data_IF_376177453116
#
_entry.id   IF_376177453116
#
_cell.length_a   1.000
_cell.length_b   1.000
_cell.length_c   1.000
_cell.angle_alpha   90.00
_cell.angle_beta   90.00
_cell.angle_gamma   90.00
#
_symmetry.space_group_name_H-M   'P 1'
#
loop_
_entity.id
_entity.type
_entity.pdbx_description
1 polymer ?
#
# COMPACT_ATOMS: atom_id res chain seq x y z
N UNK A 1 38.98 60.21 -91.76
CA UNK A 1 38.51 60.33 -90.54
C UNK A 1 37.38 59.41 -89.72
N UNK A 2 36.64 58.83 -90.95
CA UNK A 2 35.71 56.94 -90.34
C UNK A 2 36.33 55.46 -89.86
N UNK A 3 37.23 55.98 -90.48
CA UNK A 3 37.87 54.46 -89.81
C UNK A 3 38.87 54.39 -88.03
N UNK A 4 38.81 55.45 -88.06
CA UNK A 4 39.36 55.26 -86.56
C UNK A 4 38.63 55.24 -85.82
N UNK A 5 37.42 55.70 -86.00
CA UNK A 5 36.04 55.29 -85.03
C UNK A 5 35.74 53.41 -84.86
N UNK A 6 36.19 52.53 -85.22
CA UNK A 6 36.12 51.12 -85.53
C UNK A 6 36.80 50.39 -84.67
N UNK A 7 37.93 50.88 -84.37
CA UNK A 7 39.08 50.29 -83.63
C UNK A 7 39.04 50.44 -82.69
N UNK A 8 38.08 51.65 -81.86
CA UNK A 8 37.89 51.90 -80.22
C UNK A 8 36.38 51.66 -79.96
N UNK A 9 35.60 51.19 -80.51
CA UNK A 9 34.40 50.08 -80.84
C UNK A 9 35.16 49.02 -80.52
N UNK A 10 35.70 47.84 -81.13
CA UNK A 10 36.61 46.77 -80.95
C UNK A 10 37.19 46.74 -80.03
N UNK A 11 38.01 48.35 -79.12
CA UNK A 11 38.84 47.56 -78.05
C UNK A 11 37.80 47.76 -76.86
N UNK A 12 37.26 48.65 -76.66
CA UNK A 12 36.16 48.46 -75.65
C UNK A 12 35.04 47.33 -75.07
N UNK A 13 34.67 47.05 -76.75
CA UNK A 13 33.99 45.79 -75.76
C UNK A 13 34.83 44.62 -75.93
N UNK A 14 36.28 44.33 -76.25
CA UNK A 14 36.93 43.52 -76.06
C UNK A 14 37.66 43.39 -74.29
N UNK A 15 37.53 44.72 -74.11
CA UNK A 15 37.52 44.70 -72.18
C UNK A 15 36.22 44.50 -71.24
N UNK A 16 35.69 45.06 -72.23
CA UNK A 16 34.16 44.69 -71.40
C UNK A 16 33.85 43.53 -70.76
N UNK A 17 34.46 42.92 -72.50
CA UNK A 17 34.02 41.11 -72.38
C UNK A 17 35.33 40.97 -71.18
N UNK A 18 36.29 41.10 -71.89
CA UNK A 18 37.25 40.10 -70.28
C UNK A 18 37.02 40.50 -69.15
N UNK A 19 36.04 42.12 -68.73
CA UNK A 19 35.79 42.35 -67.29
C UNK A 19 34.59 41.55 -67.35
N UNK A 20 33.60 41.54 -67.91
CA UNK A 20 32.66 40.36 -67.47
C UNK A 20 32.78 38.62 -67.14
N UNK A 21 34.25 38.35 -68.19
CA UNK A 21 34.22 37.09 -67.97
C UNK A 21 35.17 36.87 -66.87
N UNK A 22 35.84 38.04 -66.28
CA UNK A 22 36.42 37.67 -64.90
C UNK A 22 35.69 37.89 -63.45
N UNK A 23 34.12 38.60 -63.72
CA UNK A 23 33.65 39.13 -63.11
C UNK A 23 32.83 37.72 -62.91
N UNK A 24 32.38 37.34 -64.08
CA UNK A 24 31.72 35.54 -63.46
C UNK A 24 32.54 34.51 -63.43
N UNK A 25 33.90 34.21 -63.61
CA UNK A 25 34.60 33.53 -62.94
C UNK A 25 34.65 34.12 -61.77
N UNK A 26 34.75 35.26 -60.79
CA UNK A 26 34.83 35.24 -59.78
C UNK A 26 33.40 34.49 -58.78
N UNK A 27 32.44 34.95 -59.68
CA UNK A 27 30.60 34.41 -58.86
C UNK A 27 30.78 33.33 -59.18
N UNK A 28 31.56 32.34 -59.90
CA UNK A 28 31.45 30.80 -59.82
C UNK A 28 32.63 30.45 -58.45
N UNK A 29 33.38 31.14 -58.43
CA UNK A 29 34.32 30.41 -57.86
C UNK A 29 33.94 31.06 -56.16
N UNK A 30 33.20 31.95 -56.23
CA UNK A 30 32.26 32.33 -54.56
C UNK A 30 31.32 31.41 -54.75
N UNK A 31 30.41 31.11 -55.43
CA UNK A 31 29.35 29.95 -55.40
C UNK A 31 29.88 28.78 -54.35
N UNK A 32 30.65 28.63 -55.08
CA UNK A 32 31.19 26.75 -54.93
C UNK A 32 32.02 26.76 -54.19
N UNK A 33 32.70 28.59 -53.41
CA UNK A 33 33.03 28.45 -51.51
C UNK A 33 32.01 27.95 -51.14
N UNK A 34 30.97 29.20 -51.38
CA UNK A 34 29.54 29.07 -50.22
C UNK A 34 28.81 27.12 -50.32
N UNK A 35 29.14 26.62 -51.53
CA UNK A 35 28.47 25.53 -51.73
C UNK A 35 29.05 24.59 -50.99
N UNK A 36 30.66 24.41 -50.84
CA UNK A 36 31.07 23.92 -49.54
C UNK A 36 31.20 24.12 -48.43
N UNK A 37 30.98 25.20 -47.82
CA UNK A 37 30.58 25.82 -46.39
C UNK A 37 29.23 24.86 -46.26
N UNK A 38 28.06 25.15 -47.09
CA UNK A 38 26.79 24.41 -46.43
C UNK A 38 27.04 23.21 -46.69
N UNK A 39 27.78 22.54 -47.79
CA UNK A 39 27.65 20.75 -47.16
C UNK A 39 28.68 20.66 -46.34
N UNK A 40 29.89 21.30 -45.84
CA UNK A 40 30.34 21.47 -44.74
C UNK A 40 29.53 21.37 -43.40
N UNK A 41 28.41 22.59 -43.20
CA UNK A 41 27.71 22.20 -42.35
C UNK A 41 26.60 20.91 -42.34
N UNK A 42 26.05 20.89 -43.25
CA UNK A 42 25.07 19.54 -43.67
C UNK A 42 25.89 18.57 -43.08
N UNK A 43 27.15 18.42 -43.71
CA UNK A 43 27.87 17.04 -42.65
C UNK A 43 28.13 16.87 -41.05
N UNK A 44 28.49 18.31 -40.88
CA UNK A 44 28.28 18.17 -39.18
C UNK A 44 27.26 17.98 -38.57
N UNK A 45 25.84 19.11 -38.74
CA UNK A 45 24.10 18.66 -38.71
C UNK A 45 24.08 16.96 -38.68
N UNK A 46 24.53 16.26 -39.59
CA UNK A 46 24.50 15.13 -39.74
C UNK A 46 25.26 14.13 -38.89
N UNK A 47 26.43 14.98 -38.18
CA UNK A 47 27.56 13.56 -37.85
C UNK A 47 26.65 14.34 -35.93
N UNK A 48 25.97 15.06 -35.94
CA UNK A 48 25.55 15.25 -34.81
C UNK A 48 24.36 14.67 -34.13
N UNK A 49 23.67 14.56 -35.60
CA UNK A 49 22.60 14.04 -35.07
C UNK A 49 22.51 12.26 -35.67
N UNK A 50 23.09 12.14 -36.03
CA UNK A 50 24.07 10.04 -35.72
C UNK A 50 24.43 10.16 -34.22
N UNK A 51 24.92 11.13 -33.83
CA UNK A 51 25.68 10.93 -32.39
C UNK A 51 24.83 10.95 -31.49
N UNK A 52 23.32 12.15 -31.29
CA UNK A 52 22.48 12.09 -30.72
C UNK A 52 21.83 10.32 -30.64
N UNK A 53 21.48 9.97 -31.92
CA UNK A 53 20.55 8.84 -31.79
C UNK A 53 21.65 7.92 -31.30
N UNK A 54 22.77 7.64 -31.42
CA UNK A 54 23.29 6.53 -31.17
C UNK A 54 23.25 6.68 -29.67
N UNK A 55 23.32 7.70 -28.81
CA UNK A 55 23.02 8.04 -27.80
C UNK A 55 21.94 7.83 -27.00
N UNK A 56 20.96 8.22 -27.86
CA UNK A 56 19.36 7.53 -27.46
C UNK A 56 19.34 6.19 -27.26
N UNK A 57 20.24 5.38 -28.69
CA UNK A 57 19.34 3.73 -28.61
C UNK A 57 20.70 3.39 -27.25
N UNK A 58 21.70 4.13 -27.05
CA UNK A 58 22.37 3.32 -25.60
C UNK A 58 21.45 3.88 -24.43
N UNK A 59 20.94 5.00 -24.05
CA UNK A 59 20.20 5.18 -23.04
C UNK A 59 18.57 3.91 -23.10
N UNK A 60 18.03 3.90 -24.35
CA UNK A 60 17.14 2.22 -24.05
C UNK A 60 17.63 1.62 -24.30
N UNK A 61 19.11 1.19 -24.36
CA UNK A 61 19.57 -0.21 -23.95
C UNK A 61 19.81 -0.74 -22.68
N UNK A 62 20.11 0.43 -21.99
CA UNK A 62 20.00 0.55 -20.33
C UNK A 62 19.16 0.51 -19.83
N UNK A 63 17.88 1.26 -19.83
CA UNK A 63 16.88 1.05 -19.58
C UNK A 63 16.29 -0.64 -19.54
N UNK A 64 16.23 -0.53 -20.80
CA UNK A 64 15.72 -2.16 -20.93
C UNK A 64 16.28 -3.45 -20.66
N UNK A 65 17.69 -2.77 -20.09
CA UNK A 65 18.77 -4.28 -19.05
C UNK A 65 18.49 -3.78 -17.75
N UNK A 66 17.93 -2.74 -17.29
CA UNK A 66 17.26 -2.51 -16.21
C UNK A 66 16.12 -2.86 -15.78
N UNK A 67 14.93 -3.24 -16.50
CA UNK A 67 13.99 -3.79 -16.61
C UNK A 67 14.23 -5.08 -16.55
N UNK A 68 14.81 -5.73 -17.48
CA UNK A 68 14.92 -7.05 -17.69
C UNK A 68 15.73 -7.90 -15.99
N UNK A 69 16.80 -6.74 -15.46
CA UNK A 69 17.51 -7.31 -14.15
C UNK A 69 16.04 -7.31 -13.16
N UNK A 70 15.09 -6.61 -13.03
CA UNK A 70 14.18 -6.15 -12.11
C UNK A 70 13.51 -7.23 -12.20
N UNK A 71 12.71 -7.53 -14.08
CA UNK A 71 12.26 -9.19 -13.99
C UNK A 71 12.50 -10.13 -13.29
N UNK A 72 13.79 -10.27 -13.48
CA UNK A 72 14.53 -11.65 -13.13
C UNK A 72 14.69 -11.53 -11.39
N UNK A 73 14.55 -10.27 -10.70
CA UNK A 73 14.60 -10.49 -9.34
C UNK A 73 13.34 -10.58 -9.27
N UNK A 74 12.23 -10.39 -9.82
CA UNK A 74 10.56 -10.54 -9.35
C UNK A 74 10.41 -12.16 -9.41
N UNK A 75 10.65 -12.48 -10.84
CA UNK A 75 10.57 -14.09 -10.97
C UNK A 75 11.45 -15.19 -9.70
N UNK A 76 12.58 -14.57 -9.03
CA UNK A 76 13.37 -15.09 -8.55
C UNK A 76 12.41 -14.92 -7.11
N UNK A 77 11.93 -13.82 -6.52
CA UNK A 77 10.74 -13.85 -5.54
C UNK A 77 9.64 -14.57 -5.36
N UNK A 78 9.15 -14.65 -6.37
CA UNK A 78 8.05 -15.37 -6.78
C UNK A 78 8.08 -16.81 -6.64
N UNK A 79 9.12 -17.67 -7.06
CA UNK A 79 10.06 -18.99 -6.91
C UNK A 79 10.25 -19.06 -5.30
N UNK A 80 10.50 -18.02 -4.75
CA UNK A 80 10.59 -17.93 -3.09
C UNK A 80 9.07 -18.20 -2.63
N UNK A 81 8.20 -17.77 -2.93
CA UNK A 81 7.27 -17.42 -2.53
C UNK A 81 6.62 -19.06 -2.91
N UNK A 82 6.73 -19.55 -3.95
CA UNK A 82 5.91 -20.85 -3.95
C UNK A 82 6.44 -22.00 -3.10
N UNK A 83 7.89 -21.89 -3.15
CA UNK A 83 8.79 -23.08 -2.43
C UNK A 83 8.43 -22.68 -0.95
N UNK A 84 8.28 -21.61 -0.37
CA UNK A 84 7.44 -20.96 1.53
C UNK A 84 6.15 -22.00 1.44
N UNK A 85 5.19 -21.61 0.13
CA UNK A 85 3.59 -21.92 0.09
C UNK A 85 4.13 -23.62 0.27
N UNK A 86 4.90 -24.24 -0.42
CA UNK A 86 4.74 -25.97 -0.82
C UNK A 86 5.68 -26.11 0.92
N UNK A 87 6.56 -25.50 1.32
CA UNK A 87 6.82 -26.24 2.44
C UNK A 87 5.81 -26.06 3.78
N UNK A 88 5.00 -24.77 3.78
CA UNK A 88 4.27 -24.42 4.57
C UNK A 88 2.62 -26.00 4.79
N UNK A 89 2.19 -26.36 3.00
CA UNK A 89 1.45 -27.50 2.70
C UNK A 89 2.07 -28.61 3.30
N UNK A 90 3.21 -28.85 3.34
CA UNK A 90 3.87 -29.95 3.75
C UNK A 90 3.94 -30.18 5.65
N UNK A 91 4.21 -29.03 6.01
CA UNK A 91 3.90 -28.53 7.10
C UNK A 91 2.47 -29.14 7.94
N UNK A 92 1.68 -28.80 7.25
CA UNK A 92 0.47 -28.74 7.95
C UNK A 92 -0.03 -30.36 7.44
N UNK A 93 0.77 -30.98 6.52
CA UNK A 93 0.28 -32.49 5.88
C UNK A 93 1.13 -33.13 6.79
N UNK A 94 2.21 -32.96 7.56
CA UNK A 94 3.02 -33.58 8.79
C UNK A 94 2.33 -33.40 10.27
N UNK A 95 1.88 -32.45 10.33
CA UNK A 95 0.83 -32.18 11.78
C UNK A 95 -0.79 -33.29 11.60
N UNK A 96 -0.86 -32.85 10.52
CA UNK A 96 -2.55 -34.02 10.27
C UNK A 96 -1.87 -35.27 10.55
N UNK A 97 -0.99 -35.92 10.12
CA UNK A 97 -0.50 -37.28 10.19
C UNK A 97 0.15 -37.35 11.53
N UNK A 98 0.85 -36.28 12.38
CA UNK A 98 1.34 -36.76 13.41
C UNK A 98 -0.09 -36.98 14.62
N UNK A 99 -1.39 -36.06 14.15
CA UNK A 99 -2.57 -35.89 15.27
C UNK A 99 -3.11 -36.64 14.51
N UNK A 100 -3.51 -37.23 13.76
CA UNK A 100 -3.69 -38.66 13.01
C UNK A 100 -3.56 -39.75 14.10
N UNK A 101 -2.31 -39.82 14.32
CA UNK A 101 -1.59 -40.82 14.82
C UNK A 101 -1.48 -41.04 16.34
N UNK A 102 -1.57 -39.60 16.96
CA UNK A 102 -2.10 -39.37 18.33
C UNK A 102 -3.34 -40.40 18.77
N UNK A 103 -4.63 -39.82 17.43
CA UNK A 103 -5.82 -39.83 17.77
C UNK A 103 -5.93 -41.59 17.95
N UNK A 104 -5.74 -42.02 16.64
CA UNK A 104 -5.06 -43.82 16.83
C UNK A 104 -4.47 -44.13 18.12
N UNK A 105 -3.33 -43.35 18.37
CA UNK A 105 -3.03 -44.16 20.02
C UNK A 105 -3.76 -44.13 20.80
N UNK A 106 -4.83 -43.60 21.41
CA UNK A 106 -5.16 -42.90 21.96
C UNK A 106 -6.61 -44.17 22.35
N UNK A 107 -7.00 -43.78 20.65
CA UNK A 107 -8.36 -44.64 20.81
C UNK A 107 -8.15 -46.17 21.49
N UNK A 108 -6.83 -46.58 20.87
CA UNK A 108 -6.68 -48.11 20.95
C UNK A 108 -6.33 -48.66 22.44
N UNK A 109 -6.13 -47.01 23.20
CA UNK A 109 -5.69 -47.52 24.56
C UNK A 109 -6.89 -47.36 25.60
N UNK A 110 -8.00 -46.66 25.15
CA UNK A 110 -9.21 -46.68 25.67
C UNK A 110 -10.11 -47.93 25.41
N UNK A 111 -10.86 -47.90 26.52
CA UNK A 111 -11.82 -48.73 26.42
C UNK A 111 -12.75 -48.28 25.12
N UNK A 112 -13.58 -49.54 24.43
CA UNK A 112 -14.19 -49.12 23.57
C UNK A 112 -15.31 -48.28 23.85
N UNK A 113 -16.47 -48.55 24.54
CA UNK A 113 -17.65 -47.03 24.90
C UNK A 113 -16.66 -45.68 25.14
N UNK A 114 -15.67 -45.85 25.60
CA UNK A 114 -14.60 -44.33 25.69
C UNK A 114 -14.45 -44.08 24.66
N UNK A 115 -13.45 -44.70 23.55
CA UNK A 115 -12.99 -44.74 22.98
C UNK A 115 -14.13 -44.09 21.61
N UNK A 116 -15.30 -44.96 21.30
CA UNK A 116 -16.55 -44.15 20.86
C UNK A 116 -16.71 -42.74 21.49
N UNK A 117 -16.99 -42.11 22.65
CA UNK A 117 -17.24 -41.38 23.04
C UNK A 117 -16.12 -40.60 23.03
N UNK A 118 -14.62 -40.67 22.48
CA UNK A 118 -13.69 -39.96 22.40
C UNK A 118 -13.63 -39.61 20.59
N UNK A 119 -14.12 -40.18 20.39
CA UNK A 119 -14.43 -40.22 18.57
C UNK A 119 -15.32 -39.31 18.12
N UNK A 120 -16.26 -39.09 18.94
CA UNK A 120 -17.62 -38.78 18.89
C UNK A 120 -17.29 -36.98 19.05
N UNK A 121 -16.80 -36.71 20.21
CA UNK A 121 -15.71 -35.30 20.75
C UNK A 121 -15.16 -34.92 19.64
N UNK A 122 -14.17 -35.50 19.13
CA UNK A 122 -13.49 -35.04 17.98
C UNK A 122 -14.27 -34.39 16.92
N UNK A 123 -15.39 -35.32 16.50
CA UNK A 123 -15.85 -34.94 15.12
C UNK A 123 -16.61 -33.52 15.58
N UNK A 124 -17.07 -33.14 17.19
CA UNK A 124 -17.81 -32.48 17.01
C UNK A 124 -17.39 -31.01 17.21
N UNK A 125 -15.78 -31.13 17.25
CA UNK A 125 -14.70 -29.89 17.45
C UNK A 125 -14.49 -29.59 16.15
N UNK A 126 -14.50 -31.32 14.91
CA UNK A 126 -14.06 -30.73 13.31
C UNK A 126 -15.44 -30.03 12.66
N UNK A 127 -16.70 -30.27 13.63
CA UNK A 127 -17.60 -29.80 12.67
C UNK A 127 -17.52 -28.26 12.63
N UNK A 128 -17.28 -27.68 13.78
CA UNK A 128 -17.30 -26.51 14.40
C UNK A 128 -16.26 -25.61 13.87
N UNK A 129 -14.89 -26.10 13.57
CA UNK A 129 -13.85 -25.23 13.13
C UNK A 129 -14.62 -25.39 11.68
N UNK A 130 -15.36 -26.29 10.98
CA UNK A 130 -15.31 -26.33 9.42
C UNK A 130 -16.24 -25.40 9.20
N UNK A 131 -17.33 -25.09 10.50
CA UNK A 131 -18.13 -23.88 9.94
C UNK A 131 -18.08 -22.48 10.18
N UNK A 132 -16.86 -22.46 11.58
CA UNK A 132 -16.04 -20.91 11.38
C UNK A 132 -14.90 -20.99 10.32
N UNK A 133 -14.49 -21.88 9.74
CA UNK A 133 -13.45 -21.48 8.47
C UNK A 133 -15.26 -21.31 7.15
N UNK A 134 -16.19 -22.10 6.99
CA UNK A 134 -16.79 -21.28 6.28
C UNK A 134 -17.00 -19.93 6.14
N UNK A 135 -17.84 -19.64 7.69
CA UNK A 135 -18.13 -18.21 7.79
C UNK A 135 -17.38 -16.86 7.05
N UNK A 136 -15.82 -17.43 8.03
CA UNK A 136 -14.59 -16.41 7.25
C UNK A 136 -14.36 -16.54 5.95
N UNK A 137 -14.51 -17.76 5.09
CA UNK A 137 -14.50 -17.54 3.81
C UNK A 137 -15.87 -16.73 2.86
N UNK A 138 -16.98 -17.12 4.12
CA UNK A 138 -17.98 -16.14 3.16
C UNK A 138 -17.58 -14.51 3.26
N UNK A 139 -16.99 -14.15 4.22
CA UNK A 139 -16.53 -13.12 4.81
C UNK A 139 -15.25 -12.18 3.65
N UNK A 140 -14.25 -13.54 3.64
CA UNK A 140 -13.63 -13.01 2.60
C UNK A 140 -14.14 -12.89 1.42
N UNK A 141 -14.75 -13.65 0.79
CA UNK A 141 -15.78 -13.79 -0.67
C UNK A 141 -16.61 -12.43 -0.90
N UNK A 142 -17.22 -11.93 0.51
CA UNK A 142 -17.98 -10.73 0.29
C UNK A 142 -17.64 -9.69 0.00
N UNK A 143 -17.78 -9.15 -1.69
CA UNK A 143 -17.29 -7.75 -2.30
C UNK A 143 -17.24 -6.94 -1.11
N UNK A 144 -15.68 -5.95 -0.66
CA UNK A 144 -15.80 -4.99 -0.64
C UNK A 144 -17.33 -3.94 -0.90
N UNK A 145 -18.15 -4.05 -0.66
CA UNK A 145 -19.81 -3.26 -1.51
C UNK A 145 -19.31 -1.87 -0.72
N UNK A 146 -19.13 -0.88 -1.48
CA UNK A 146 -18.57 0.36 -1.51
C UNK A 146 -18.95 1.27 0.01
N UNK A 147 -18.00 1.56 0.86
CA UNK A 147 -18.25 3.00 1.42
C UNK A 147 -18.63 3.88 0.22
N UNK A 148 -19.27 3.97 -0.40
CA UNK A 148 -20.20 5.60 -1.46
C UNK A 148 -19.57 6.84 -0.41
N UNK A 149 -19.15 7.58 -1.00
CA UNK A 149 -18.84 9.01 -0.02
C UNK A 149 -19.84 9.38 -0.11
N UNK A 150 -20.33 9.99 1.36
CA UNK A 150 -21.63 10.40 2.02
C UNK A 150 -21.22 11.79 1.14
N UNK A 151 -21.84 12.42 0.09
CA UNK A 151 -22.10 13.71 0.36
C UNK A 151 -22.69 14.24 1.13
N UNK A 152 -21.37 14.77 1.50
CA UNK A 152 -22.14 16.07 2.60
C UNK A 152 -22.60 17.06 1.41
N UNK A 153 -24.11 17.51 1.36
CA UNK A 153 -24.73 18.67 0.99
C UNK A 153 -24.33 19.82 1.80
N UNK A 154 -23.90 21.03 1.56
CA UNK A 154 -24.05 22.22 1.75
C UNK A 154 -25.55 22.67 1.56
N UNK A 155 -26.37 23.34 1.71
CA UNK A 155 -26.38 24.73 2.81
C UNK A 155 -27.79 24.92 3.57
N UNK A 156 -27.77 26.24 4.09
CA UNK A 156 -28.29 26.55 5.67
C UNK A 156 -29.26 26.93 6.25
N UNK A 157 -29.67 27.70 7.17
CA UNK A 157 -30.28 27.98 8.90
C UNK A 157 -31.62 28.17 8.44
N UNK A 158 -32.23 27.62 10.02
CA UNK A 158 -33.82 28.69 10.54
C UNK A 158 -33.82 27.98 12.01
N UNK A 159 -33.45 28.79 12.82
CA UNK A 159 -34.48 29.37 14.04
C UNK A 159 -35.35 28.01 14.77
N UNK A 160 -35.22 28.07 15.81
CA UNK A 160 -35.16 27.75 17.08
C UNK A 160 -36.86 27.07 17.26
N UNK A 161 -37.30 26.86 18.96
CA UNK A 161 -36.94 27.03 19.90
C UNK A 161 -37.00 25.84 21.09
N UNK A 162 -36.53 25.67 22.01
CA UNK A 162 -36.77 24.97 23.28
C UNK A 162 -37.99 24.70 23.86
N UNK A 163 -37.97 24.21 24.60
CA UNK A 163 -38.78 24.58 26.59
C UNK A 163 -38.02 23.56 26.80
N UNK A 164 -37.36 24.06 28.11
CA UNK A 164 -37.45 23.42 29.45
C UNK A 164 -38.57 24.48 30.45
N UNK A 165 -39.25 23.52 31.74
CA UNK A 165 -38.27 23.46 32.66
C UNK A 165 -39.12 22.33 33.63
N UNK A 166 -37.79 22.32 34.69
CA UNK A 166 -37.81 21.96 36.39
C UNK A 166 -38.37 20.63 36.47
N UNK A 167 -37.43 20.16 37.31
CA UNK A 167 -38.04 19.37 38.82
C UNK A 167 -37.08 18.99 39.39
N UNK A 168 -36.20 19.58 40.66
CA UNK A 168 -35.20 19.23 41.12
C UNK A 168 -35.72 18.65 42.85
N UNK A 169 -34.53 18.10 42.71
CA UNK A 169 -33.91 17.85 43.93
C UNK A 169 -32.75 16.88 44.41
N UNK A 170 -31.80 17.43 44.64
CA UNK A 170 -30.87 17.33 45.86
C UNK A 170 -30.11 16.35 46.45
N UNK A 171 -28.56 16.30 46.54
CA UNK A 171 -28.08 16.69 47.19
C UNK A 171 -27.99 15.15 48.20
N UNK A 172 -26.06 15.17 48.73
CA UNK A 172 -25.90 13.87 49.31
C UNK A 172 -25.78 12.88 48.57
N UNK A 173 -24.10 12.32 48.50
CA UNK A 173 -23.15 11.88 49.86
C UNK A 173 -22.31 11.48 49.26
N UNK A 174 -21.13 12.45 49.61
CA UNK A 174 -19.80 12.11 49.46
C UNK A 174 -19.42 10.71 50.45
N UNK A 175 -19.02 10.11 50.20
CA UNK A 175 -17.63 8.96 51.62
C UNK A 175 -17.31 7.70 50.74
N UNK A 176 -16.10 7.89 51.07
CA UNK A 176 -15.18 6.71 50.71
C UNK A 176 -15.12 5.22 51.73
N UNK A 177 -13.99 4.33 50.93
CA UNK A 177 -13.55 2.79 51.54
C UNK A 177 -13.93 2.17 52.59
N UNK A 178 -14.02 0.79 52.45
CA UNK A 178 -13.82 -0.35 53.33
C UNK A 178 -14.25 -1.57 52.35
N UNK A 179 -13.46 -2.13 52.18
CA UNK A 179 -12.84 -3.65 53.24
C UNK A 179 -13.67 -4.29 53.80
N UNK A 180 -13.59 -5.57 53.43
CA UNK A 180 -14.09 -7.30 54.04
C UNK A 180 -15.33 -7.58 53.16
N UNK A 181 -15.44 -8.87 52.51
CA UNK A 181 -15.16 -9.86 53.35
C UNK A 181 -14.72 -11.31 52.57
N UNK A 182 -13.71 -12.41 52.71
CA UNK A 182 -13.99 -13.24 52.06
C UNK A 182 -15.15 -14.28 52.12
N UNK A 183 -15.86 -15.32 51.54
CA UNK A 183 -15.77 -16.63 51.88
C UNK A 183 -14.59 -17.38 51.30
N UNK A 184 -14.07 -18.06 52.41
CA UNK A 184 -13.49 -19.47 51.67
C UNK A 184 -14.23 -20.31 51.81
N UNK A 185 -13.78 -21.53 50.86
CA UNK A 185 -13.63 -22.79 50.73
C UNK A 185 -14.97 -23.59 50.30
N UNK A 186 -14.97 -24.37 48.66
CA UNK A 186 -15.02 -25.29 48.83
C UNK A 186 -16.50 -25.49 47.96
N UNK A 187 -16.58 -25.24 46.65
CA UNK A 187 -17.23 -26.57 45.29
C UNK A 187 -16.04 -26.52 44.47
N UNK A 188 -16.10 -27.41 43.64
CA UNK A 188 -15.07 -28.28 42.35
C UNK A 188 -16.32 -27.94 41.50
N UNK A 189 -15.52 -27.02 40.09
CA UNK A 189 -16.17 -27.01 38.94
C UNK A 189 -15.18 -27.09 37.84
N UNK A 190 -15.15 -27.74 37.11
CA UNK A 190 -14.08 -27.79 36.02
C UNK A 190 -14.07 -26.61 34.73
N UNK A 191 -12.98 -26.26 34.38
CA UNK A 191 -12.95 -25.27 33.44
C UNK A 191 -14.05 -24.66 32.59
N UNK A 192 -14.36 -23.45 32.61
CA UNK A 192 -15.22 -22.20 31.63
C UNK A 192 -14.16 -22.06 31.53
N UNK A 193 -13.18 -21.88 30.41
CA UNK A 193 -12.34 -21.04 29.93
C UNK A 193 -13.47 -21.04 27.87
N UNK A 194 -14.48 -20.37 28.47
CA UNK A 194 -15.26 -19.91 27.27
C UNK A 194 -14.31 -18.37 26.76
N UNK A 195 -13.84 -18.10 25.60
CA UNK A 195 -13.58 -17.73 24.77
C UNK A 195 -14.30 -15.92 25.32
N UNK A 196 -13.45 -14.92 25.66
CA UNK A 196 -13.38 -13.07 26.22
C UNK A 196 -12.91 -13.35 24.71
N UNK A 197 -13.83 -13.42 23.62
CA UNK A 197 -13.82 -12.62 22.39
C UNK A 197 -14.63 -11.34 22.27
N UNK A 198 -13.93 -10.29 22.44
CA UNK A 198 -14.87 -8.83 22.58
C UNK A 198 -15.33 -8.78 21.17
N UNK A 199 -17.12 -8.18 21.72
CA UNK A 199 -17.45 -8.02 19.89
C UNK A 199 -16.42 -6.98 19.08
N UNK A 200 -16.98 -6.87 18.51
CA UNK A 200 -16.31 -6.12 17.09
C UNK A 200 -16.85 -4.37 17.75
N UNK A 201 -18.44 -4.26 17.92
CA UNK A 201 -18.88 -2.91 18.30
C UNK A 201 -17.91 -2.80 19.86
N UNK A 202 -17.48 -3.88 20.78
CA UNK A 202 -16.83 -3.28 21.89
C UNK A 202 -15.43 -3.13 21.43
N UNK A 203 -14.48 -3.53 20.41
CA UNK A 203 -13.34 -3.03 19.99
C UNK A 203 -13.37 -1.70 19.67
N UNK A 204 -14.48 -1.11 18.82
CA UNK A 204 -14.56 -0.14 18.32
C UNK A 204 -14.86 1.12 19.26
N UNK A 205 -15.77 0.51 20.54
CA UNK A 205 -16.05 1.35 21.67
C UNK A 205 -14.56 1.88 22.31
N UNK A 206 -14.02 0.64 22.87
CA UNK A 206 -12.86 0.76 23.34
C UNK A 206 -12.01 1.58 22.77
N UNK A 207 -11.49 1.14 21.64
CA UNK A 207 -11.11 2.47 20.06
C UNK A 207 -11.27 3.68 20.51
N UNK A 208 -12.97 4.04 19.90
CA UNK A 208 -13.27 5.56 20.14
C UNK A 208 -12.69 6.05 21.17
N UNK A 209 -13.41 5.59 22.45
CA UNK A 209 -13.36 5.91 23.69
C UNK A 209 -11.77 6.40 24.27
N UNK A 210 -10.86 6.00 23.81
CA UNK A 210 -9.11 5.82 23.56
C UNK A 210 -9.04 7.17 22.79
N UNK A 211 -8.85 7.20 21.77
CA UNK A 211 -8.84 8.69 20.51
C UNK A 211 -9.64 9.74 21.39
N UNK A 212 -11.19 10.06 21.66
CA UNK A 212 -11.53 10.64 21.81
C UNK A 212 -10.91 11.27 23.72
N UNK A 213 -10.28 10.68 24.07
CA UNK A 213 -10.00 11.25 25.46
C UNK A 213 -8.46 11.24 25.54
N UNK A 214 -7.76 10.50 24.54
CA UNK A 214 -6.19 11.11 24.50
C UNK A 214 -5.59 12.17 23.15
N UNK A 215 -6.72 12.53 22.09
CA UNK A 215 -6.41 13.55 21.26
C UNK A 215 -6.61 14.81 22.21
N UNK A 216 -7.29 14.78 23.09
CA UNK A 216 -7.87 16.06 23.45
C UNK A 216 -6.67 16.34 24.79
N UNK A 217 -5.46 15.62 24.45
CA UNK A 217 -4.21 15.86 25.91
C UNK A 217 -3.28 16.73 25.06
N UNK A 218 -2.45 17.27 25.79
CA UNK A 218 -1.30 17.81 25.04
C UNK A 218 -0.54 16.89 24.77
N UNK A 219 0.35 17.20 23.97
CA UNK A 219 1.48 16.18 23.07
C UNK A 219 2.79 15.12 24.00
N UNK A 220 2.72 16.26 25.08
CA UNK A 220 3.64 14.72 25.64
C UNK A 220 2.55 14.14 26.70
N UNK A 221 1.58 14.13 26.90
CA UNK A 221 0.62 13.55 27.86
C UNK A 221 0.24 12.41 27.37
N UNK A 222 -0.23 12.87 26.03
CA UNK A 222 -1.04 11.68 25.23
C UNK A 222 0.44 10.47 24.90
N UNK A 223 1.59 10.76 24.59
CA UNK A 223 2.40 9.76 24.10
C UNK A 223 2.17 9.00 25.61
N UNK A 224 1.94 9.48 26.81
CA UNK A 224 2.19 8.98 27.83
C UNK A 224 0.94 7.92 28.56
N UNK A 225 -0.18 8.57 28.18
CA UNK A 225 -1.15 7.79 28.47
C UNK A 225 -1.57 7.00 27.42
N UNK A 226 -1.25 7.01 26.04
CA UNK A 226 -1.28 5.85 25.10
C UNK A 226 -0.39 4.34 25.34
N UNK A 227 0.82 4.52 26.46
CA UNK A 227 1.50 3.53 26.68
C UNK A 227 0.70 2.94 27.77
N UNK A 228 0.59 3.82 28.83
CA UNK A 228 -0.20 3.47 29.60
C UNK A 228 -1.39 2.80 29.51
N UNK A 229 -2.19 3.34 28.50
CA UNK A 229 -3.38 2.17 28.19
C UNK A 229 -2.99 1.04 27.43
N UNK A 230 -1.87 1.04 26.77
CA UNK A 230 -1.21 -0.17 26.13
C UNK A 230 -1.27 -1.32 26.85
N UNK A 231 -0.63 -0.55 28.12
CA UNK A 231 0.13 -1.78 28.87
C UNK A 231 -1.11 -2.23 29.74
N UNK A 232 -2.36 -1.68 30.23
CA UNK A 232 -3.30 -2.05 31.03
C UNK A 232 -4.10 -2.64 30.38
N UNK A 233 -4.42 -2.90 28.52
CA UNK A 233 -4.73 -3.65 27.87
C UNK A 233 -4.19 -4.91 27.82
N UNK A 234 -2.86 -5.06 27.80
CA UNK A 234 -1.89 -6.30 27.58
C UNK A 234 -2.26 -7.13 29.21
N UNK A 235 -2.36 -6.59 29.74
CA UNK A 235 -2.42 -7.19 31.46
C UNK A 235 -3.92 -7.76 31.60
N UNK A 236 -4.96 -7.04 30.46
CA UNK A 236 -6.39 -7.39 30.76
C UNK A 236 -6.60 -9.03 29.93
N UNK A 237 -6.43 -8.43 28.29
CA UNK A 237 -7.07 -9.11 27.55
C UNK A 237 -5.35 -10.34 26.65
N UNK A 238 -6.06 -11.42 26.34
CA UNK A 238 -4.97 -11.75 25.34
C UNK A 238 -4.49 -11.20 24.27
N UNK A 239 -3.42 -11.18 23.67
CA UNK A 239 -2.49 -10.46 22.65
C UNK A 239 -3.09 -9.89 21.03
N UNK A 240 -3.50 -11.35 20.93
CA UNK A 240 -4.75 -11.11 19.40
C UNK A 240 -6.04 -10.49 19.75
N UNK A 241 -6.47 -10.16 20.81
CA UNK A 241 -7.33 -8.53 21.00
C UNK A 241 -6.86 -7.24 21.09
N UNK A 242 -5.79 -7.25 21.85
CA UNK A 242 -5.12 -6.27 22.10
C UNK A 242 -4.56 -5.63 20.89
N UNK A 243 -4.14 -6.40 19.47
CA UNK A 243 -3.92 -6.12 18.79
C UNK A 243 -4.93 -5.93 17.75
N UNK A 244 -6.08 -6.52 17.72
CA UNK A 244 -7.30 -5.38 16.79
C UNK A 244 -7.47 -4.14 17.63
N UNK A 245 -7.45 -3.99 18.67
CA UNK A 245 -8.25 -2.73 19.77
C UNK A 245 -6.86 -1.79 18.88
N UNK A 246 -6.09 -1.95 19.10
CA UNK A 246 -4.86 -0.51 19.06
C UNK A 246 -5.05 -0.65 17.18
N UNK A 247 -4.89 -1.54 16.52
CA UNK A 247 -5.40 -1.72 15.19
C UNK A 247 -6.68 -0.77 14.38
N UNK A 248 -7.43 -1.11 15.85
CA UNK A 248 -8.64 0.05 15.14
C UNK A 248 -8.66 1.52 15.73
N UNK A 249 -7.82 1.35 16.97
CA UNK A 249 -7.55 3.09 17.05
C UNK A 249 -6.67 3.18 16.58
N UNK A 250 -5.77 3.06 16.31
CA UNK A 250 -5.06 4.11 15.04
C UNK A 250 -5.38 4.18 13.27
N UNK A 251 -6.81 3.27 13.04
CA UNK A 251 -7.33 3.68 12.02
C UNK A 251 -8.51 4.74 12.05
N UNK A 252 -8.74 4.78 13.21
CA UNK A 252 -10.13 6.10 13.62
C UNK A 252 -8.82 7.37 14.28
N UNK A 253 -7.85 7.38 14.36
CA UNK A 253 -6.72 8.33 14.71
C UNK A 253 -6.70 8.95 13.43
N UNK A 254 -6.44 7.95 12.66
CA UNK A 254 -6.01 8.55 10.98
C UNK A 254 -7.11 9.17 10.43
N UNK A 255 -8.64 8.90 10.51
CA UNK A 255 -9.75 9.18 10.38
C UNK A 255 -10.31 10.92 11.20
N UNK A 256 -9.59 11.38 12.23
CA UNK A 256 -10.35 12.10 12.73
C UNK A 256 -8.97 13.59 12.18
#
# INVERSE_FOLDING_TARGET
MAEDMGFWETFFMGFETKRVEKQSEFEVRQIKANQRVVEAHQRKEAAEHQRLMALRRQELDEMNHAIECQRNEWKRMLVKIEGQKQLLIAGCEFLDWQHETQVRQTVYSLPPDQAVAYIEQMREVERGLLEHERIRQTRLKRPLEGTAPRQIQGSPPASAPTPAPNGWADEDTFTPVSAQSFPSKGQSHPENTMSNALTEEQIQKLAKKAVDRFDTLPKERQKQAWRDWEEGLKERFPKLVVEEILTEAVAMRKRT
#
